data_IF_918950457313
#
_entry.id   IF_918950457313
#
_cell.length_a   1.000
_cell.length_b   1.000
_cell.length_c   1.000
_cell.angle_alpha   90.00
_cell.angle_beta   90.00
_cell.angle_gamma   90.00
#
_symmetry.space_group_name_H-M   'P 1'
#
loop_
_entity.id
_entity.type
_entity.pdbx_description
1 polymer ?
#
# COMPACT_ATOMS: atom_id res chain seq x y z
N UNK A 1 -13.17 -12.58 30.00
CA UNK A 1 -14.22 -10.96 30.15
C UNK A 1 -15.44 -12.00 30.90
N UNK A 2 -16.68 -11.55 31.31
CA UNK A 2 -17.93 -11.74 31.96
C UNK A 2 -18.64 -11.55 31.06
N UNK A 3 -18.97 -11.82 29.96
CA UNK A 3 -20.10 -11.61 29.01
C UNK A 3 -21.36 -11.31 29.19
N UNK A 4 -21.65 -12.24 30.76
CA UNK A 4 -22.58 -11.25 30.97
C UNK A 4 -23.06 -9.89 31.59
N UNK A 5 -21.98 -9.52 31.96
CA UNK A 5 -21.92 -8.08 32.39
C UNK A 5 -21.85 -7.08 31.54
N UNK A 6 -22.05 -7.15 30.52
CA UNK A 6 -21.56 -6.50 29.14
C UNK A 6 -22.78 -5.62 28.45
N UNK A 7 -22.93 -4.22 28.15
CA UNK A 7 -24.37 -3.76 27.64
C UNK A 7 -24.35 -4.61 26.52
N UNK A 8 -24.18 -4.85 25.96
CA UNK A 8 -24.40 -6.13 24.40
C UNK A 8 -25.04 -7.51 25.04
N UNK A 9 -24.83 -7.98 26.03
CA UNK A 9 -25.64 -8.91 26.66
C UNK A 9 -26.90 -8.56 27.47
N UNK A 10 -26.88 -7.34 27.39
CA UNK A 10 -28.35 -6.75 28.33
C UNK A 10 -29.72 -6.44 26.91
N UNK A 11 -29.15 -6.09 25.72
CA UNK A 11 -29.47 -5.91 24.88
C UNK A 11 -30.36 -6.74 23.90
N UNK A 12 -29.20 -7.83 23.93
CA UNK A 12 -29.96 -9.06 23.23
C UNK A 12 -30.88 -9.72 23.97
N UNK A 13 -30.70 -10.25 25.40
CA UNK A 13 -31.46 -10.58 26.16
C UNK A 13 -32.44 -9.47 26.78
N UNK A 14 -33.30 -9.16 26.16
CA UNK A 14 -34.47 -8.19 26.47
C UNK A 14 -35.42 -8.40 26.16
N UNK A 15 -36.34 -9.22 27.02
CA UNK A 15 -37.51 -10.01 27.61
C UNK A 15 -38.69 -8.98 27.42
N UNK A 16 -39.62 -9.58 26.48
CA UNK A 16 -41.40 -9.06 26.51
C UNK A 16 -41.75 -9.33 27.91
N UNK A 17 -41.95 -8.22 28.73
CA UNK A 17 -42.86 -7.98 29.96
C UNK A 17 -44.12 -9.16 30.52
N UNK A 18 -44.95 -9.39 29.38
CA UNK A 18 -46.02 -10.27 29.28
C UNK A 18 -46.44 -11.29 28.82
N UNK A 19 -44.87 -11.91 27.92
CA UNK A 19 -44.86 -13.05 26.55
C UNK A 19 -43.43 -13.59 27.49
N UNK A 20 -43.84 -14.88 28.34
CA UNK A 20 -42.46 -15.83 28.76
C UNK A 20 -41.58 -16.06 27.66
N UNK A 21 -40.30 -15.93 27.85
CA UNK A 21 -38.98 -16.28 27.32
C UNK A 21 -38.84 -15.72 25.86
N UNK A 22 -40.11 -14.52 25.19
CA UNK A 22 -40.12 -13.48 24.10
C UNK A 22 -38.99 -12.56 24.14
N UNK A 23 -38.29 -12.36 22.99
CA UNK A 23 -37.04 -12.07 22.82
C UNK A 23 -37.79 -10.85 22.00
N UNK A 24 -37.13 -9.38 22.67
CA UNK A 24 -37.68 -8.22 22.16
C UNK A 24 -36.43 -7.58 20.56
N UNK A 25 -35.21 -7.79 21.26
CA UNK A 25 -34.13 -7.84 20.24
C UNK A 25 -34.76 -8.60 19.02
N UNK A 26 -34.06 -7.79 17.71
CA UNK A 26 -34.36 -8.21 16.04
C UNK A 26 -33.07 -8.37 16.21
N UNK A 27 -33.04 -8.91 14.96
CA UNK A 27 -32.12 -9.09 13.96
C UNK A 27 -31.54 -8.03 13.38
N UNK A 28 -30.29 -8.24 13.42
CA UNK A 28 -29.68 -6.91 12.58
C UNK A 28 -28.42 -6.94 12.21
N UNK A 29 -27.59 -6.02 11.96
CA UNK A 29 -26.29 -6.23 11.06
C UNK A 29 -25.19 -6.29 12.33
N UNK A 30 -25.45 -6.40 13.70
CA UNK A 30 -25.14 -6.93 14.52
C UNK A 30 -25.05 -8.13 15.07
N UNK A 31 -26.63 -8.50 14.87
CA UNK A 31 -27.11 -9.81 15.53
C UNK A 31 -28.28 -10.60 14.75
N UNK A 32 -27.29 -12.10 15.10
CA UNK A 32 -28.13 -13.15 14.28
C UNK A 32 -28.38 -13.75 15.23
N UNK A 33 -30.15 -14.73 15.14
CA UNK A 33 -30.17 -16.10 15.72
C UNK A 33 -30.24 -17.31 15.12
N UNK A 34 -29.80 -17.58 15.92
CA UNK A 34 -30.20 -19.63 15.68
C UNK A 34 -30.80 -20.46 16.32
N UNK A 35 -32.18 -21.03 16.31
CA UNK A 35 -32.44 -22.18 17.16
C UNK A 35 -31.66 -23.25 17.76
N UNK A 36 -30.53 -23.56 16.20
CA UNK A 36 -29.61 -24.80 17.42
C UNK A 36 -28.57 -24.51 16.45
N UNK A 37 -27.56 -25.22 16.88
CA UNK A 37 -25.83 -25.30 16.09
C UNK A 37 -25.64 -26.91 16.21
N UNK A 38 -25.19 -27.17 14.68
CA UNK A 38 -25.52 -28.07 14.18
C UNK A 38 -23.75 -28.04 12.95
N UNK A 39 -22.72 -28.76 13.54
CA UNK A 39 -21.41 -28.40 12.86
C UNK A 39 -21.66 -29.00 11.50
N UNK A 40 -23.05 -29.80 10.64
CA UNK A 40 -22.85 -29.80 9.41
C UNK A 40 -23.87 -28.48 8.41
N UNK A 41 -24.24 -27.81 9.49
CA UNK A 41 -24.42 -25.99 8.66
C UNK A 41 -22.90 -25.19 9.16
N UNK A 42 -22.03 -25.95 9.47
CA UNK A 42 -20.92 -24.87 9.44
C UNK A 42 -20.70 -23.78 8.44
N UNK A 43 -20.43 -23.84 7.21
CA UNK A 43 -20.55 -23.20 6.17
C UNK A 43 -21.44 -22.01 6.02
N UNK A 44 -23.06 -21.88 6.65
CA UNK A 44 -23.78 -21.01 6.92
C UNK A 44 -23.30 -20.05 8.05
N UNK A 45 -22.77 -20.83 9.35
CA UNK A 45 -21.97 -20.48 10.19
C UNK A 45 -20.83 -19.47 9.83
N UNK A 46 -19.73 -19.86 8.98
CA UNK A 46 -18.84 -18.59 8.35
C UNK A 46 -18.97 -17.54 7.45
N UNK A 47 -20.29 -18.27 6.55
CA UNK A 47 -20.91 -16.81 6.15
C UNK A 47 -21.64 -15.59 6.46
N UNK A 48 -21.96 -16.20 8.07
CA UNK A 48 -22.43 -15.22 8.69
C UNK A 48 -21.01 -14.26 9.82
N UNK A 49 -20.69 -15.53 9.92
CA UNK A 49 -19.10 -14.39 10.67
C UNK A 49 -18.43 -13.87 10.11
N UNK A 50 -18.19 -14.52 8.47
CA UNK A 50 -17.35 -13.36 7.56
C UNK A 50 -17.91 -12.06 7.51
N UNK A 51 -19.33 -12.12 7.14
CA UNK A 51 -20.31 -11.02 6.80
C UNK A 51 -20.01 -9.97 7.96
N UNK A 52 -19.91 -10.43 9.44
CA UNK A 52 -20.17 -9.60 10.74
C UNK A 52 -18.33 -8.67 10.35
N UNK A 53 -17.45 -9.99 10.44
CA UNK A 53 -16.12 -9.59 10.28
C UNK A 53 -15.74 -8.30 9.47
N UNK A 54 -16.34 -8.60 8.12
CA UNK A 54 -16.27 -7.48 7.11
C UNK A 54 -16.49 -6.08 7.60
N UNK A 55 -17.74 -6.48 8.63
CA UNK A 55 -18.59 -5.09 8.84
C UNK A 55 -18.05 -4.65 10.61
N UNK A 56 -18.84 -4.75 11.34
CA UNK A 56 -18.45 -3.79 12.49
C UNK A 56 -18.27 -5.07 13.35
N UNK A 57 -18.55 -6.07 13.65
CA UNK A 57 -18.23 -7.24 13.95
C UNK A 57 -19.77 -7.70 14.50
N UNK A 58 -20.41 -8.67 15.23
CA UNK A 58 -21.46 -8.81 15.65
C UNK A 58 -21.16 -10.38 16.36
N UNK A 59 -22.86 -10.82 16.52
CA UNK A 59 -23.45 -11.94 17.60
C UNK A 59 -23.95 -12.68 17.04
N UNK A 60 -24.02 -14.33 16.96
CA UNK A 60 -24.23 -15.12 16.25
C UNK A 60 -24.60 -16.02 17.89
N UNK A 61 -25.87 -15.92 18.03
CA UNK A 61 -26.39 -16.54 18.98
C UNK A 61 -27.54 -17.77 18.98
N UNK A 62 -26.94 -18.75 19.71
CA UNK A 62 -27.66 -19.93 19.17
C UNK A 62 -28.85 -20.17 20.52
N UNK A 63 -29.99 -21.37 19.90
CA UNK A 63 -30.79 -21.28 21.24
C UNK A 63 -32.15 -20.51 21.33
N UNK A 64 -32.12 -19.85 20.05
CA UNK A 64 -33.53 -18.72 20.13
C UNK A 64 -34.20 -18.97 18.81
N UNK A 65 -35.42 -19.48 19.28
CA UNK A 65 -36.26 -19.50 17.28
C UNK A 65 -36.53 -18.33 17.02
N UNK A 66 -36.82 -18.78 15.07
CA UNK A 66 -37.01 -17.37 14.29
C UNK A 66 -37.97 -16.84 14.44
N UNK A 67 -39.15 -17.82 14.50
CA UNK A 67 -40.24 -17.54 14.73
C UNK A 67 -41.42 -18.33 15.22
N UNK A 68 -42.01 -17.94 17.00
CA UNK A 68 -41.91 -16.76 17.52
C UNK A 68 -40.59 -16.32 18.07
N UNK A 69 -39.79 -15.10 18.17
CA UNK A 69 -38.31 -15.32 18.82
C UNK A 69 -38.56 -15.33 19.97
N UNK A 70 -38.36 -17.00 20.53
CA UNK A 70 -38.33 -17.12 21.75
C UNK A 70 -36.91 -17.81 22.00
N UNK A 71 -36.33 -17.67 23.40
CA UNK A 71 -35.21 -18.17 24.26
C UNK A 71 -36.23 -20.09 24.48
N UNK A 72 -35.86 -20.49 23.64
CA UNK A 72 -35.80 -22.29 23.76
C UNK A 72 -34.28 -22.91 24.15
N UNK A 73 -33.17 -22.63 24.20
CA UNK A 73 -32.05 -23.20 24.56
C UNK A 73 -31.27 -23.99 24.19
N UNK A 74 -29.84 -23.96 24.25
CA UNK A 74 -29.56 -25.15 23.50
C UNK A 74 -30.12 -27.08 23.62
N UNK A 75 -30.28 -27.15 22.57
CA UNK A 75 -30.72 -28.74 22.00
C UNK A 75 -29.68 -29.82 22.68
N UNK A 76 -28.48 -29.86 22.83
CA UNK A 76 -27.56 -30.50 22.55
C UNK A 76 -26.61 -29.90 23.04
N UNK A 77 -25.52 -30.59 23.51
CA UNK A 77 -23.97 -30.03 23.99
C UNK A 77 -23.40 -30.06 23.16
N UNK A 78 -23.64 -30.25 21.48
CA UNK A 78 -22.74 -30.01 20.52
C UNK A 78 -21.88 -28.74 20.42
N UNK A 79 -22.64 -27.41 20.70
CA UNK A 79 -21.85 -26.21 20.80
C UNK A 79 -20.87 -26.23 22.06
N UNK A 80 -21.08 -26.52 23.21
CA UNK A 80 -20.17 -26.56 24.09
C UNK A 80 -18.73 -27.43 23.89
N UNK A 81 -19.44 -28.84 23.54
CA UNK A 81 -18.27 -29.50 23.32
C UNK A 81 -17.38 -29.60 21.71
N UNK A 82 -18.19 -28.65 20.92
CA UNK A 82 -16.86 -28.10 19.85
C UNK A 82 -15.82 -27.28 20.29
N UNK A 83 -14.65 -28.39 20.30
CA UNK A 83 -13.53 -27.38 20.41
C UNK A 83 -13.40 -25.90 19.22
N UNK A 84 -13.10 -24.83 20.36
CA UNK A 84 -12.42 -23.74 19.49
C UNK A 84 -11.79 -23.89 18.40
N UNK A 85 -10.35 -24.65 18.49
CA UNK A 85 -9.25 -24.97 17.77
C UNK A 85 -10.01 -25.73 16.39
N UNK A 86 -11.37 -26.72 16.31
CA UNK A 86 -11.84 -27.40 15.07
C UNK A 86 -12.34 -26.14 14.85
N UNK A 87 -13.35 -25.19 15.33
CA UNK A 87 -14.27 -23.91 14.86
C UNK A 87 -12.66 -23.28 13.99
N UNK A 88 -12.04 -22.68 14.71
CA UNK A 88 -10.83 -21.98 13.84
C UNK A 88 -10.07 -22.56 12.69
N UNK A 89 -9.51 -24.03 12.73
CA UNK A 89 -9.41 -24.59 11.97
C UNK A 89 -9.90 -24.69 10.87
N UNK A 90 -11.45 -24.64 10.85
CA UNK A 90 -12.22 -24.56 9.82
C UNK A 90 -12.34 -23.36 9.07
N UNK A 91 -12.65 -21.96 9.88
CA UNK A 91 -12.53 -20.84 9.26
C UNK A 91 -11.40 -20.59 8.71
N UNK A 92 -10.39 -20.85 9.17
CA UNK A 92 -8.74 -20.32 8.79
C UNK A 92 -8.96 -20.91 6.86
N UNK A 93 -9.15 -22.44 6.76
CA UNK A 93 -9.37 -23.41 5.46
C UNK A 93 -9.97 -22.71 4.62
N UNK A 94 -11.35 -21.84 5.24
CA UNK A 94 -12.31 -21.51 4.00
C UNK A 94 -12.17 -20.14 4.36
N UNK A 95 -11.84 -19.42 5.16
CA UNK A 95 -11.51 -17.58 5.09
C UNK A 95 -10.16 -17.51 4.95
N UNK A 96 -10.26 -15.89 4.57
CA UNK A 96 -8.75 -15.33 4.81
C UNK A 96 -9.07 -13.59 4.89
N UNK A 97 -8.52 -12.90 5.56
CA UNK A 97 -7.26 -13.29 6.73
C UNK A 97 -8.17 -13.97 8.04
N UNK A 98 -7.22 -14.76 8.91
CA UNK A 98 -8.05 -14.95 10.41
C UNK A 98 -8.88 -14.01 10.96
N UNK A 99 -9.91 -14.40 11.68
CA UNK A 99 -11.13 -13.91 12.15
C UNK A 99 -10.88 -14.54 13.50
N UNK A 100 -11.26 -13.06 14.33
CA UNK A 100 -10.78 -12.98 15.69
C UNK A 100 -12.53 -13.00 16.43
N UNK A 101 -12.65 -14.05 17.26
CA UNK A 101 -14.07 -14.49 17.52
C UNK A 101 -13.91 -14.99 19.16
N UNK A 102 -14.45 -14.97 20.07
CA UNK A 102 -14.49 -14.93 21.25
C UNK A 102 -16.44 -16.17 21.32
N UNK A 103 -16.06 -17.11 22.28
CA UNK A 103 -16.80 -18.22 22.10
C UNK A 103 -17.71 -18.23 23.72
N UNK A 104 -18.69 -17.99 24.27
CA UNK A 104 -19.62 -18.34 25.26
C UNK A 104 -20.56 -19.03 25.54
N UNK A 105 -21.17 -19.96 26.81
CA UNK A 105 -22.10 -20.50 26.97
C UNK A 105 -22.92 -19.75 28.42
N UNK A 106 -23.81 -19.24 28.21
CA UNK A 106 -24.33 -18.17 29.45
C UNK A 106 -25.55 -19.11 29.80
N UNK A 107 -26.13 -19.36 31.05
CA UNK A 107 -27.55 -19.93 31.48
C UNK A 107 -28.39 -18.29 31.70
N UNK A 108 -29.50 -18.43 30.98
CA UNK A 108 -30.48 -17.40 31.07
C UNK A 108 -31.89 -18.15 31.13
N UNK A 109 -32.56 -17.80 32.27
CA UNK A 109 -33.99 -18.39 32.59
C UNK A 109 -34.00 -19.95 32.82
N UNK A 110 -32.80 -20.19 33.39
CA UNK A 110 -32.21 -21.73 32.84
C UNK A 110 -32.00 -22.69 31.89
N UNK A 111 -32.30 -21.94 31.10
CA UNK A 111 -31.57 -22.03 29.62
C UNK A 111 -29.89 -21.92 29.23
N UNK A 112 -29.40 -23.00 28.69
CA UNK A 112 -28.36 -22.42 27.99
C UNK A 112 -28.34 -21.86 26.52
N UNK A 113 -27.42 -21.23 26.38
CA UNK A 113 -27.33 -20.69 25.27
C UNK A 113 -25.82 -20.14 24.77
N UNK A 114 -25.67 -20.62 23.71
CA UNK A 114 -24.07 -20.47 22.57
C UNK A 114 -24.23 -19.20 22.20
N UNK A 115 -23.39 -18.44 22.29
CA UNK A 115 -22.61 -17.22 21.39
C UNK A 115 -21.43 -17.22 21.01
N UNK A 116 -21.37 -16.67 19.28
CA UNK A 116 -19.92 -16.93 19.12
C UNK A 116 -20.14 -14.80 19.11
N UNK A 117 -18.99 -14.33 19.43
CA UNK A 117 -19.01 -12.45 19.56
C UNK A 117 -17.93 -12.84 18.44
N UNK A 118 -18.36 -11.90 17.56
CA UNK A 118 -17.04 -11.95 16.10
C UNK A 118 -16.33 -10.62 16.07
N UNK A 119 -15.47 -10.34 16.18
CA UNK A 119 -14.77 -8.66 15.92
C UNK A 119 -14.87 -7.98 14.85
N UNK A 120 -14.86 -6.92 15.04
CA UNK A 120 -14.67 -6.52 13.38
C UNK A 120 -12.99 -7.18 12.75
N UNK A 121 -12.60 -7.33 11.63
CA UNK A 121 -11.70 -7.68 10.82
C UNK A 121 -10.50 -6.48 11.38
N UNK A 122 -8.98 -6.54 11.43
CA UNK A 122 -8.28 -6.24 11.93
C UNK A 122 -7.99 -5.57 10.35
N UNK A 123 -7.88 -6.65 9.49
CA UNK A 123 -7.77 -6.22 7.70
C UNK A 123 -8.72 -6.84 7.40
N UNK A 124 -9.30 -5.91 6.15
CA UNK A 124 -10.26 -5.99 5.82
C UNK A 124 -10.49 -6.26 3.95
N UNK A 125 -11.01 -6.86 3.57
CA UNK A 125 -11.83 -7.54 3.53
C UNK A 125 -11.50 -9.22 4.18
N UNK A 126 -12.26 -9.78 4.71
CA UNK A 126 -12.31 -11.31 5.57
C UNK A 126 -13.20 -11.90 3.50
N UNK A 127 -12.44 -12.88 3.05
CA UNK A 127 -12.74 -13.49 1.54
C UNK A 127 -12.88 -14.76 1.50
N UNK A 128 -13.45 -15.40 1.14
CA UNK A 128 -13.45 -16.82 0.82
C UNK A 128 -12.18 -17.61 -0.21
N UNK A 129 -11.55 -17.84 0.69
CA UNK A 129 -10.73 -18.57 0.29
C UNK A 129 -10.62 -20.32 -0.55
N UNK A 130 -11.64 -20.62 -0.43
CA UNK A 130 -12.31 -22.15 -0.55
C UNK A 130 -14.05 -22.06 -1.32
N UNK A 131 -14.14 -22.92 -1.69
CA UNK A 131 -15.98 -23.69 -2.19
C UNK A 131 -16.04 -24.09 -1.11
N UNK A 132 -17.28 -23.88 -0.32
CA UNK A 132 -17.76 -24.98 0.95
C UNK A 132 -19.22 -24.55 1.35
N UNK A 133 -20.14 -25.94 0.87
CA UNK A 133 -21.84 -25.40 0.96
C UNK A 133 -22.27 -24.09 0.07
N UNK A 134 -22.24 -23.21 1.38
CA UNK A 134 -23.02 -21.81 0.62
C UNK A 134 -21.53 -20.57 0.47
N UNK A 135 -20.50 -21.11 0.37
CA UNK A 135 -19.59 -20.63 0.71
C UNK A 135 -18.86 -20.72 -0.92
N UNK A 136 -18.11 -19.92 -1.75
CA UNK A 136 -17.90 -19.81 -2.96
C UNK A 136 -16.68 -18.68 -3.05
N UNK A 137 -15.58 -19.38 -3.47
CA UNK A 137 -13.98 -18.80 -3.46
C UNK A 137 -14.48 -17.80 -4.13
N UNK A 138 -13.37 -16.44 -3.58
CA UNK A 138 -13.02 -14.77 -3.64
C UNK A 138 -14.28 -14.65 -3.76
N UNK A 139 -15.45 -14.59 -2.99
CA UNK A 139 -16.12 -14.25 -2.27
C UNK A 139 -16.44 -13.37 -1.35
N UNK A 140 -16.91 -11.90 -1.06
CA UNK A 140 -16.79 -11.27 -0.08
C UNK A 140 -17.90 -11.24 0.20
N UNK A 141 -18.85 -11.67 1.95
CA UNK A 141 -19.90 -11.53 2.59
C UNK A 141 -19.95 -10.34 3.40
N UNK A 142 -21.06 -9.78 3.44
CA UNK A 142 -21.17 -8.32 4.27
C UNK A 142 -22.82 -8.69 4.83
N UNK A 143 -22.73 -7.99 5.87
CA UNK A 143 -24.53 -7.80 6.70
C UNK A 143 -25.18 -6.92 6.04
N UNK A 144 -26.40 -6.86 5.68
CA UNK A 144 -26.78 -5.88 5.08
C UNK A 144 -28.54 -6.46 6.13
N UNK A 145 -28.35 -5.48 7.40
CA UNK A 145 -29.38 -5.81 8.24
C UNK A 145 -29.09 -7.27 8.83
N UNK A 146 -30.89 -7.84 8.63
CA UNK A 146 -30.75 -9.16 9.02
C UNK A 146 -30.33 -10.47 8.15
N UNK A 147 -29.40 -9.96 7.29
CA UNK A 147 -29.13 -10.83 6.03
C UNK A 147 -27.55 -10.96 5.91
N UNK A 148 -27.27 -11.98 5.39
CA UNK A 148 -25.79 -12.09 4.81
C UNK A 148 -25.73 -11.90 4.01
N UNK A 149 -25.04 -11.46 2.57
CA UNK A 149 -24.94 -11.03 1.62
C UNK A 149 -23.50 -11.29 0.43
N UNK A 150 -23.46 -11.16 -0.15
CA UNK A 150 -21.93 -10.59 -1.40
C UNK A 150 -21.65 -9.50 -1.21
N UNK A 151 -21.23 -9.02 -1.06
CA UNK A 151 -21.11 -7.33 -0.53
C UNK A 151 -21.57 -6.88 -2.10
N UNK A 152 -21.89 -5.90 -1.78
CA UNK A 152 -22.71 -5.03 -2.62
C UNK A 152 -21.48 -3.58 -3.31
N UNK A 153 -21.53 -3.27 -4.30
CA UNK A 153 -20.51 -2.40 -4.81
C UNK A 153 -20.38 -1.05 -3.85
N UNK A 154 -21.28 -0.69 -3.32
CA UNK A 154 -21.15 0.77 -2.51
C UNK A 154 -20.64 0.03 -1.31
N UNK A 155 -20.43 -0.86 -0.70
CA UNK A 155 -20.00 -0.61 0.35
C UNK A 155 -18.62 -1.56 0.43
N UNK A 156 -18.35 -2.27 -0.89
CA UNK A 156 -16.98 -3.01 -1.33
C UNK A 156 -16.09 -1.54 -1.54
N UNK A 157 -16.69 -0.56 -2.16
CA UNK A 157 -15.92 0.77 -2.80
C UNK A 157 -15.65 1.63 -1.43
N UNK A 158 -16.47 1.70 -0.24
CA UNK A 158 -16.14 2.48 0.89
C UNK A 158 -15.15 1.72 2.06
N UNK A 159 -15.44 0.42 1.62
CA UNK A 159 -14.28 -0.67 2.57
C UNK A 159 -12.72 -0.46 1.53
N UNK A 160 -12.73 -0.28 0.39
CA UNK A 160 -11.25 -0.31 -0.44
C UNK A 160 -11.13 1.26 -0.06
N UNK A 161 -11.71 2.03 -0.06
CA UNK A 161 -11.37 3.80 0.11
C UNK A 161 -10.83 4.10 1.36
N UNK A 162 -11.10 3.19 2.47
CA UNK A 162 -10.81 3.42 3.60
C UNK A 162 -9.67 2.61 4.00
N UNK A 163 -9.66 1.69 3.44
CA UNK A 163 -7.81 1.13 2.84
C UNK A 163 -7.40 1.85 2.67
N UNK A 164 -7.43 2.77 1.73
CA UNK A 164 -6.07 3.97 1.15
C UNK A 164 -6.38 5.00 2.07
N UNK A 165 -7.00 5.80 2.41
CA UNK A 165 -6.74 6.34 3.23
C UNK A 165 -6.21 6.47 4.43
N UNK A 166 -6.27 5.17 5.09
CA UNK A 166 -5.40 4.83 6.45
C UNK A 166 -3.98 4.52 5.97
N UNK A 167 -3.78 3.95 4.90
CA UNK A 167 -2.93 3.89 4.56
C UNK A 167 -2.06 5.41 4.11
N UNK A 168 -2.97 6.01 3.47
CA UNK A 168 -2.24 7.70 2.92
C UNK A 168 -2.32 8.26 4.22
N UNK A 169 -2.29 7.82 5.46
CA UNK A 169 -2.87 8.75 6.54
C UNK A 169 -1.65 8.18 7.41
N UNK A 170 -0.90 7.37 7.35
CA UNK A 170 0.51 6.37 7.80
C UNK A 170 1.42 7.19 7.22
N UNK A 171 0.95 7.27 5.54
CA UNK A 171 2.16 7.75 4.80
C UNK A 171 2.94 9.32 5.24
N UNK A 172 1.59 9.88 5.35
CA UNK A 172 1.56 11.80 5.68
C UNK A 172 1.90 11.64 7.39
N UNK A 173 1.59 10.91 8.30
CA UNK A 173 2.51 10.93 9.46
C UNK A 173 3.87 11.27 8.90
N UNK A 174 4.23 10.03 8.47
CA UNK A 174 5.76 9.61 7.83
C UNK A 174 6.71 11.13 7.28
N UNK A 175 5.66 11.61 6.08
CA UNK A 175 6.03 12.51 5.72
C UNK A 175 6.16 14.24 6.03
N UNK A 176 5.24 13.71 7.57
CA UNK A 176 4.92 15.18 8.33
C UNK A 176 6.59 14.83 9.65
N UNK A 177 6.58 13.86 9.98
CA UNK A 177 8.00 13.67 10.62
C UNK A 177 9.35 13.96 9.98
N UNK A 178 9.41 13.48 8.41
CA UNK A 178 10.56 13.87 7.87
C UNK A 178 10.52 15.53 7.43
N UNK A 179 9.36 16.20 6.97
CA UNK A 179 9.37 17.55 6.59
C UNK A 179 9.73 18.49 7.93
N UNK A 180 9.31 18.32 9.47
CA UNK A 180 10.20 18.48 10.48
C UNK A 180 11.14 18.60 11.01
N UNK A 181 11.59 17.37 10.78
CA UNK A 181 13.21 17.42 11.13
C UNK A 181 14.10 17.74 9.35
N UNK A 182 13.66 17.73 8.20
CA UNK A 182 13.98 17.98 6.75
C UNK A 182 14.36 17.24 6.21
N UNK A 183 14.09 17.04 4.70
CA UNK A 183 14.61 15.95 4.18
C UNK A 183 16.50 15.66 3.96
N UNK A 184 17.10 16.94 4.54
CA UNK A 184 18.66 16.53 4.87
C UNK A 184 18.76 16.10 5.84
N UNK A 185 18.59 15.85 7.13
CA UNK A 185 18.65 15.60 8.39
C UNK A 185 17.63 14.54 8.27
N UNK A 186 17.25 13.85 7.40
CA UNK A 186 17.10 12.11 7.35
C UNK A 186 17.41 11.21 6.49
N UNK A 187 17.48 10.06 7.10
CA UNK A 187 18.20 9.06 6.32
C UNK A 187 16.97 7.37 6.16
N UNK A 188 16.92 7.16 4.99
CA UNK A 188 16.30 5.63 4.85
C UNK A 188 16.50 4.70 5.02
N UNK A 189 16.38 3.81 6.44
CA UNK A 189 16.81 2.56 6.65
C UNK A 189 16.17 1.18 5.91
N UNK A 190 17.04 0.57 4.44
CA UNK A 190 16.86 -0.24 3.95
C UNK A 190 17.39 -1.90 4.73
N UNK A 191 16.93 -2.26 5.36
CA UNK A 191 16.55 -3.27 7.01
C UNK A 191 17.33 -4.15 5.80
N UNK A 192 16.89 -4.51 4.10
CA UNK A 192 16.69 -5.69 3.23
C UNK A 192 18.42 -5.89 2.70
N UNK A 193 18.70 -4.67 2.47
CA UNK A 193 19.99 -4.71 1.83
C UNK A 193 21.04 -4.28 2.90
N UNK A 194 20.55 -3.77 4.06
CA UNK A 194 21.29 -3.13 5.14
C UNK A 194 22.04 -1.85 5.00
N UNK A 195 21.12 -0.94 3.94
CA UNK A 195 21.86 0.50 3.38
C UNK A 195 20.74 1.51 4.13
N UNK A 196 21.79 2.69 4.99
CA UNK A 196 21.11 3.96 5.30
C UNK A 196 21.56 4.54 4.02
N UNK A 197 20.36 5.43 3.37
CA UNK A 197 20.24 6.39 2.53
C UNK A 197 20.06 7.85 2.44
N UNK A 198 20.47 8.90 2.68
CA UNK A 198 20.07 10.56 3.23
C UNK A 198 20.67 10.98 2.04
N UNK A 199 20.36 12.28 2.22
CA UNK A 199 20.89 13.50 1.41
C UNK A 199 22.65 13.77 1.45
N UNK A 200 22.75 13.22 2.67
CA UNK A 200 24.19 12.88 3.42
C UNK A 200 25.01 11.66 2.70
N UNK A 201 24.76 10.99 1.79
CA UNK A 201 25.15 10.08 1.08
C UNK A 201 23.91 8.62 1.35
N UNK A 202 25.29 7.34 1.49
CA UNK A 202 24.58 6.24 1.69
C UNK A 202 25.78 5.24 2.44
N UNK A 203 25.37 5.00 3.73
CA UNK A 203 26.11 4.47 4.21
C UNK A 203 25.59 2.50 4.44
N UNK A 204 26.65 1.58 4.39
CA UNK A 204 26.31 0.21 4.44
C UNK A 204 26.56 -0.41 5.86
N UNK A 205 25.69 -1.00 6.26
CA UNK A 205 25.93 -1.73 7.25
C UNK A 205 26.26 -3.57 6.79
N UNK A 206 27.18 -4.29 7.37
CA UNK A 206 27.41 -4.99 7.32
C UNK A 206 26.40 -5.82 8.05
N UNK A 207 25.86 -6.95 7.44
CA UNK A 207 24.17 -7.89 7.73
C UNK A 207 24.63 -8.52 8.68
N UNK A 208 25.46 -9.11 9.20
CA UNK A 208 25.81 -9.55 10.80
C UNK A 208 25.78 -8.67 12.07
N UNK A 209 25.42 -7.44 11.27
CA UNK A 209 25.37 -5.76 12.21
C UNK A 209 23.73 -5.83 12.56
N UNK A 210 23.43 -5.89 10.96
CA UNK A 210 21.90 -5.61 11.50
C UNK A 210 20.97 -7.04 12.08
N UNK A 211 21.38 -8.05 12.36
CA UNK A 211 20.54 -8.75 13.35
C UNK A 211 21.18 -8.74 15.03
N UNK A 212 21.63 -7.64 14.96
CA UNK A 212 21.99 -6.88 16.36
C UNK A 212 21.28 -5.54 16.60
N UNK A 213 21.08 -4.91 15.46
CA UNK A 213 20.09 -3.99 15.86
C UNK A 213 18.49 -4.33 16.33
N UNK A 214 18.68 -4.17 17.64
CA UNK A 214 17.32 -4.01 18.39
C UNK A 214 16.18 -3.24 18.47
N UNK A 215 15.24 -2.78 17.22
CA UNK A 215 14.04 -1.59 17.43
C UNK A 215 13.16 -2.57 18.51
N UNK A 216 12.51 -1.30 18.98
CA UNK A 216 11.37 -1.37 19.58
C UNK A 216 10.06 -0.80 18.48
N UNK A 217 9.26 -1.53 18.45
CA UNK A 217 7.91 -0.94 17.67
C UNK A 217 7.34 -0.64 18.32
N UNK A 218 6.61 1.06 17.44
CA UNK A 218 5.69 1.74 18.28
C UNK A 218 4.90 1.02 18.69
N UNK A 219 4.88 1.15 20.46
CA UNK A 219 3.05 0.74 20.57
C UNK A 219 3.67 -0.54 22.28
N UNK A 220 5.27 -0.97 22.01
CA UNK A 220 5.14 -1.92 22.84
C UNK A 220 5.72 -0.71 24.32
N UNK A 221 5.44 0.09 24.38
CA UNK A 221 5.33 0.76 25.84
C UNK A 221 5.04 0.63 27.18
N UNK A 222 5.21 -0.52 27.83
CA UNK A 222 4.80 -1.05 28.90
C UNK A 222 5.86 -0.14 29.52
N UNK A 223 5.03 0.54 30.98
CA UNK A 223 5.49 1.07 31.56
C UNK A 223 7.07 0.98 32.58
N UNK A 224 7.72 1.18 32.25
CA UNK A 224 9.12 1.14 32.98
C UNK A 224 10.02 1.48 32.41
N UNK A 225 10.72 2.54 31.75
CA UNK A 225 11.52 3.15 31.34
C UNK A 225 12.46 2.58 30.41
N UNK A 226 12.63 1.94 29.88
CA UNK A 226 13.25 1.34 29.00
C UNK A 226 14.46 1.98 28.43
N UNK A 227 16.14 1.54 28.31
CA UNK A 227 16.96 2.53 27.71
C UNK A 227 17.36 3.39 26.01
N UNK A 228 16.67 4.31 26.16
CA UNK A 228 17.42 4.34 24.48
C UNK A 228 18.79 4.24 24.03
N UNK A 229 18.37 3.46 23.04
CA UNK A 229 20.07 2.78 22.30
C UNK A 229 20.71 3.82 21.93
N UNK A 230 21.98 3.74 21.98
CA UNK A 230 22.96 4.46 22.00
C UNK A 230 24.00 3.87 20.82
N UNK A 231 23.67 3.89 19.41
CA UNK A 231 24.83 3.04 18.43
C UNK A 231 25.79 4.03 18.61
N UNK A 232 27.37 3.13 19.01
CA UNK A 232 28.54 4.47 18.37
C UNK A 232 28.95 2.83 18.11
N UNK A 233 29.82 3.49 16.72
CA UNK A 233 30.53 2.62 16.04
C UNK A 233 31.18 3.19 14.90
N UNK A 234 32.48 3.01 14.75
CA UNK A 234 33.73 3.59 13.66
C UNK A 234 33.26 3.09 12.56
N UNK A 235 32.92 4.31 11.49
CA UNK A 235 32.53 3.86 10.11
C UNK A 235 34.07 3.79 9.85
N UNK A 236 34.14 2.37 8.40
CA UNK A 236 34.67 2.22 7.66
C UNK A 236 34.42 2.61 6.47
N UNK A 237 35.30 3.04 5.72
CA UNK A 237 34.81 3.08 4.02
C UNK A 237 34.81 1.75 3.25
N UNK A 238 33.02 1.38 3.04
CA UNK A 238 33.12 0.09 2.14
C UNK A 238 33.66 0.57 0.92
N UNK A 239 34.31 0.19 0.11
CA UNK A 239 34.25 0.03 -1.61
C UNK A 239 32.77 -1.23 -1.92
N UNK A 240 31.85 -1.03 -2.10
CA UNK A 240 30.86 -1.71 -2.42
C UNK A 240 31.06 -1.91 -4.07
N UNK A 241 31.71 -3.02 -4.34
CA UNK A 241 31.67 -3.67 -5.92
C UNK A 241 30.59 -4.19 -6.13
N UNK A 242 29.07 -3.84 -6.25
CA UNK A 242 27.88 -4.65 -6.60
C UNK A 242 28.32 -4.97 -7.74
N UNK A 243 27.66 -5.99 -7.44
CA UNK A 243 27.22 -7.36 -8.82
C UNK A 243 25.63 -6.50 -9.32
N UNK A 244 25.68 -6.07 -10.36
CA UNK A 244 24.66 -5.89 -10.96
C UNK A 244 23.66 -6.44 -11.03
N UNK A 245 22.51 -5.83 -10.00
CA UNK A 245 21.41 -6.51 -10.56
C UNK A 245 20.67 -5.30 -10.99
N UNK A 246 19.99 -5.96 -12.64
CA UNK A 246 19.27 -4.58 -13.27
C UNK A 246 18.12 -3.69 -13.01
N UNK A 247 18.32 -2.55 -13.06
CA UNK A 247 16.66 -1.63 -12.54
C UNK A 247 16.99 -0.56 -11.59
N UNK A 248 18.25 0.05 -11.00
CA UNK A 248 18.02 1.40 -10.80
C UNK A 248 19.08 1.90 -10.91
N UNK A 249 19.27 3.29 -11.01
CA UNK A 249 20.30 4.08 -11.79
C UNK A 249 21.17 4.87 -10.17
N UNK A 250 22.00 3.89 -10.16
CA UNK A 250 22.98 4.57 -8.69
C UNK A 250 24.11 5.79 -9.90
N UNK A 251 23.50 7.10 -9.22
CA UNK A 251 24.59 7.79 -9.24
C UNK A 251 25.55 7.86 -8.08
N UNK A 252 26.62 7.12 -8.27
CA UNK A 252 28.01 7.03 -8.06
C UNK A 252 28.43 8.15 -7.74
N UNK A 253 28.48 9.04 -6.62
CA UNK A 253 29.62 10.14 -6.38
C UNK A 253 30.92 9.83 -5.80
N UNK A 254 32.06 9.83 -6.38
CA UNK A 254 33.39 9.44 -5.84
C UNK A 254 33.84 10.99 -5.95
N UNK A 255 34.35 11.71 -4.55
CA UNK A 255 34.93 12.70 -4.38
C UNK A 255 36.28 11.96 -4.50
N UNK A 256 37.34 12.32 -5.15
CA UNK A 256 38.95 12.06 -5.32
C UNK A 256 39.84 13.16 -5.64
N UNK A 257 40.46 13.38 -5.26
CA UNK A 257 41.81 14.69 -5.98
C UNK A 257 42.87 13.94 -6.73
N UNK A 258 42.59 13.24 -7.47
CA UNK A 258 43.34 12.22 -8.59
C UNK A 258 43.45 13.19 -9.81
N UNK A 259 44.31 13.80 -10.60
CA UNK A 259 44.09 14.62 -11.70
C UNK A 259 44.10 13.55 -12.74
N UNK A 260 44.31 12.03 -12.81
CA UNK A 260 44.21 11.00 -13.72
C UNK A 260 42.69 10.33 -13.61
N UNK A 261 41.75 10.90 -12.71
CA UNK A 261 40.91 10.14 -12.96
C UNK A 261 39.80 9.63 -14.45
N UNK A 262 39.42 8.36 -14.43
CA UNK A 262 38.76 8.07 -15.63
C UNK A 262 37.12 9.27 -15.54
N UNK A 263 37.27 10.09 -16.27
CA UNK A 263 35.87 10.64 -16.41
C UNK A 263 34.61 9.78 -16.57
N UNK A 264 33.28 10.21 -16.35
CA UNK A 264 31.88 9.52 -16.24
C UNK A 264 31.63 8.24 -17.37
N UNK A 265 32.36 7.41 -17.36
CA UNK A 265 31.43 6.83 -18.17
C UNK A 265 30.17 6.22 -17.79
N UNK A 266 29.22 7.35 -18.41
CA UNK A 266 28.08 7.21 -18.39
C UNK A 266 28.12 6.09 -19.82
N UNK A 267 27.46 4.96 -19.26
CA UNK A 267 27.33 4.13 -20.42
C UNK A 267 26.65 4.32 -21.84
N UNK A 268 27.32 4.48 -22.76
CA UNK A 268 27.01 5.01 -23.52
C UNK A 268 25.61 5.02 -24.49
N UNK A 269 24.56 4.09 -23.81
CA UNK A 269 23.26 3.79 -23.81
C UNK A 269 22.17 5.10 -22.92
N UNK A 270 22.86 5.24 -22.00
CA UNK A 270 22.72 6.69 -20.52
C UNK A 270 22.78 7.66 -21.27
N UNK A 271 24.31 7.41 -22.18
CA UNK A 271 24.68 9.10 -22.69
C UNK A 271 23.82 8.99 -23.73
N UNK A 272 23.51 8.48 -24.77
CA UNK A 272 22.85 8.59 -25.77
C UNK A 272 21.01 8.92 -25.64
N UNK A 273 21.11 8.54 -24.18
CA UNK A 273 19.44 8.78 -23.75
C UNK A 273 19.29 10.10 -22.99
N UNK A 274 20.67 10.41 -22.54
CA UNK A 274 20.29 11.59 -21.63
C UNK A 274 20.79 13.10 -22.81
N UNK A 275 21.58 12.44 -24.16
CA UNK A 275 22.03 13.73 -24.85
C UNK A 275 21.96 13.09 -25.94
N UNK A 276 21.07 12.80 -26.29
CA UNK A 276 20.07 12.21 -28.22
C UNK A 276 20.69 13.45 -28.77
N UNK A 277 20.96 14.52 -28.95
CA UNK A 277 20.99 15.75 -30.00
C UNK A 277 22.40 16.39 -30.43
N UNK A 278 22.72 15.78 -31.75
CA UNK A 278 23.97 16.79 -32.06
C UNK A 278 23.66 18.23 -32.48
N UNK A 279 24.81 18.79 -32.80
CA UNK A 279 24.24 20.12 -33.28
C UNK A 279 23.82 20.28 -34.47
N UNK A 280 23.77 19.12 -35.52
CA UNK A 280 22.94 18.79 -36.86
C UNK A 280 21.99 18.50 -36.30
N UNK A 281 21.08 17.74 -35.13
CA UNK A 281 19.86 17.59 -35.28
C UNK A 281 19.39 18.86 -34.33
N UNK A 282 20.34 19.25 -33.24
CA UNK A 282 19.36 20.35 -32.85
C UNK A 282 18.72 21.46 -33.37
N UNK A 283 20.23 22.01 -34.48
CA UNK A 283 19.50 23.10 -35.28
C UNK A 283 18.48 22.79 -35.92
N UNK A 284 18.37 21.62 -37.25
CA UNK A 284 17.17 20.80 -37.75
C UNK A 284 16.03 20.98 -37.13
N UNK A 285 16.22 20.35 -35.67
CA UNK A 285 14.94 20.65 -34.82
C UNK A 285 14.59 21.81 -34.18
N UNK A 286 15.31 23.31 -34.08
CA UNK A 286 15.21 24.21 -34.03
C UNK A 286 14.33 25.07 -35.09
N UNK A 287 15.06 25.06 -36.53
CA UNK A 287 14.01 25.32 -37.54
C UNK A 287 12.44 24.63 -37.75
N UNK A 288 12.29 23.39 -37.26
CA UNK A 288 11.20 22.82 -37.21
C UNK A 288 10.31 23.53 -36.27
N UNK A 289 10.77 23.99 -35.08
CA UNK A 289 9.79 24.61 -33.72
C UNK A 289 9.84 25.75 -33.83
N UNK A 290 10.44 26.27 -34.26
CA UNK A 290 9.82 27.84 -34.57
C UNK A 290 10.19 28.86 -35.43
N UNK A 291 9.20 29.37 -35.46
CA UNK A 291 8.94 30.70 -37.11
C UNK A 291 9.75 31.06 -37.33
N UNK A 292 10.34 31.90 -36.28
CA UNK A 292 11.56 32.89 -36.39
C UNK A 292 13.07 32.87 -36.51
N UNK A 293 13.10 31.55 -36.12
CA UNK A 293 14.34 30.65 -35.78
C UNK A 293 15.20 30.66 -37.05
N UNK A 294 16.61 31.56 -37.49
CA UNK A 294 17.84 31.44 -37.95
C UNK A 294 19.15 31.02 -37.13
N UNK A 295 20.30 30.11 -38.17
CA UNK A 295 21.14 29.71 -37.66
C UNK A 295 22.39 31.10 -37.98
N UNK A 296 22.08 32.23 -37.37
CA UNK A 296 22.64 33.37 -37.10
C UNK A 296 23.60 34.08 -36.12
N UNK A 297 24.16 34.73 -35.62
CA UNK A 297 25.28 35.24 -34.40
C UNK A 297 24.10 35.16 -33.28
N UNK A 298 23.05 35.29 -33.16
CA UNK A 298 22.03 35.39 -32.30
C UNK A 298 21.99 34.05 -31.45
N UNK A 299 21.51 33.05 -32.53
CA UNK A 299 21.59 31.49 -32.42
C UNK A 299 23.22 30.89 -32.08
N UNK A 300 23.96 31.37 -32.04
CA UNK A 300 25.34 31.15 -31.80
C UNK A 300 25.66 31.32 -30.50
N UNK A 301 25.34 32.99 -29.89
CA UNK A 301 25.62 33.37 -28.68
C UNK A 301 25.13 32.82 -28.12
N UNK A 302 23.82 32.06 -28.02
CA UNK A 302 23.21 31.96 -27.06
C UNK A 302 23.25 30.49 -26.83
N UNK A 303 23.66 29.57 -28.18
CA UNK A 303 23.65 27.83 -28.08
C UNK A 303 25.22 28.19 -27.03
N UNK A 304 26.33 28.63 -27.37
CA UNK A 304 27.52 28.80 -26.25
C UNK A 304 27.14 29.40 -24.80
N UNK A 305 26.29 30.04 -24.77
CA UNK A 305 25.69 30.68 -23.45
C UNK A 305 25.11 29.25 -22.66
N UNK A 306 24.48 28.44 -23.36
CA UNK A 306 23.75 27.31 -22.89
C UNK A 306 24.53 25.98 -22.87
N UNK A 307 25.26 26.11 -23.45
CA UNK A 307 27.03 25.06 -23.71
C UNK A 307 27.82 25.07 -22.31
N UNK A 308 27.84 26.27 -21.42
CA UNK A 308 28.43 26.48 -20.12
C UNK A 308 27.59 25.63 -18.92
N UNK A 309 26.06 24.95 -19.36
CA UNK A 309 25.38 24.39 -18.40
C UNK A 309 25.65 22.93 -18.75
N UNK A 310 26.50 22.17 -17.84
CA UNK A 310 26.52 20.77 -18.37
C UNK A 310 25.35 19.86 -18.34
N UNK A 311 24.23 20.55 -17.94
CA UNK A 311 22.96 19.69 -17.81
C UNK A 311 22.34 19.84 -19.45
N UNK A 312 22.91 20.78 -19.65
CA UNK A 312 22.29 20.72 -21.12
C UNK A 312 22.75 20.55 -22.15
N UNK A 313 24.77 20.58 -22.17
CA UNK A 313 25.28 20.02 -23.06
C UNK A 313 26.82 19.51 -22.74
N UNK A 314 26.69 18.72 -23.21
CA UNK A 314 28.26 17.67 -23.12
C UNK A 314 28.92 17.37 -24.22
N UNK A 315 30.25 17.81 -23.74
CA UNK A 315 31.21 17.32 -25.03
C UNK A 315 32.40 16.90 -24.73
N UNK A 316 31.89 15.45 -25.59
CA UNK A 316 33.09 14.35 -25.71
C UNK A 316 33.77 14.44 -26.86
N UNK A 317 35.09 14.10 -27.05
CA UNK A 317 36.82 13.90 -27.60
C UNK A 317 35.86 12.73 -27.86
N UNK A 318 36.48 12.73 -29.78
CA UNK A 318 36.38 11.90 -30.53
C UNK A 318 37.41 10.71 -30.61
N UNK A 319 38.80 11.12 -29.61
CA UNK A 319 39.44 9.40 -29.46
C UNK A 319 39.89 10.08 -27.54
N UNK A 320 39.76 9.51 -26.76
CA UNK A 320 39.49 9.02 -25.20
C UNK A 320 40.87 9.04 -25.07
N UNK A 321 42.02 8.97 -25.60
CA UNK A 321 43.72 8.61 -25.78
C UNK A 321 44.45 9.83 -26.20
N UNK A 322 43.55 10.93 -26.65
CA UNK A 322 44.31 11.83 -27.36
C UNK A 322 44.04 12.77 -27.01
N UNK A 323 44.26 13.94 -26.05
CA UNK A 323 43.62 15.44 -25.41
C UNK A 323 43.60 16.50 -26.17
N UNK A 324 44.37 16.33 -27.84
CA UNK A 324 44.44 17.28 -29.14
C UNK A 324 43.06 17.01 -30.11
N UNK A 325 42.40 15.78 -29.57
CA UNK A 325 41.20 15.13 -30.64
C UNK A 325 39.98 16.22 -31.08
N UNK A 326 39.49 16.01 -32.20
CA UNK A 326 38.53 16.67 -32.29
C UNK A 326 37.31 16.75 -31.11
N UNK A 327 36.34 17.67 -30.94
CA UNK A 327 35.63 17.38 -29.97
C UNK A 327 33.93 17.58 -30.28
N UNK A 328 33.59 17.27 -30.41
CA UNK A 328 31.76 16.91 -30.87
C UNK A 328 30.78 16.99 -29.36
N UNK A 329 30.32 18.54 -29.78
CA UNK A 329 28.80 18.39 -28.73
C UNK A 329 27.75 17.84 -28.55
N UNK A 330 27.22 17.45 -27.33
CA UNK A 330 26.01 16.52 -27.41
C UNK A 330 25.04 17.32 -26.65
N UNK A 331 23.47 17.54 -26.31
CA UNK A 331 22.62 18.38 -26.07
C UNK A 331 21.60 17.49 -25.78
N UNK A 332 21.40 17.87 -24.49
CA UNK A 332 20.08 17.41 -23.78
C UNK A 332 18.39 18.10 -24.43
N UNK A 333 17.19 17.18 -24.84
CA UNK A 333 16.24 17.75 -24.95
C UNK A 333 15.52 19.31 -24.15
N UNK A 334 15.94 19.32 -22.86
CA UNK A 334 15.66 20.22 -22.16
C UNK A 334 16.34 21.82 -22.74
N UNK A 335 17.53 21.85 -23.33
CA UNK A 335 17.74 22.84 -24.30
C UNK A 335 16.54 23.93 -24.98
N UNK A 336 15.44 23.05 -25.09
CA UNK A 336 14.49 23.58 -26.17
C UNK A 336 13.87 24.52 -25.16
N UNK A 337 13.75 24.10 -23.85
CA UNK A 337 13.08 25.51 -23.12
C UNK A 337 13.55 26.58 -22.87
N UNK A 338 15.33 26.49 -23.00
CA UNK A 338 15.73 27.59 -22.80
C UNK A 338 15.94 28.61 -24.13
N UNK A 339 15.70 27.88 -24.98
CA UNK A 339 15.15 28.78 -26.42
C UNK A 339 13.53 28.63 -26.43
N UNK A 340 12.93 28.71 -26.20
CA UNK A 340 11.19 28.72 -25.99
C UNK A 340 11.04 30.36 -25.77
N UNK A 341 12.35 30.99 -24.75
CA UNK A 341 12.65 32.29 -24.24
C UNK A 341 13.00 33.50 -25.35
N UNK A 342 13.62 32.43 -26.01
CA UNK A 342 14.17 33.56 -27.27
C UNK A 342 13.63 33.48 -28.95
N UNK A 343 12.92 32.70 -28.74
CA UNK A 343 11.94 32.29 -30.41
C UNK A 343 10.96 31.99 -29.98
N UNK A 344 9.76 32.16 -31.06
CA UNK A 344 8.26 31.79 -31.21
C UNK A 344 8.16 30.72 -32.20
N UNK A 345 7.72 29.95 -31.06
CA UNK A 345 7.23 28.79 -31.62
C UNK A 345 6.03 28.55 -32.67
N UNK A 346 6.18 27.44 -33.30
CA UNK A 346 5.19 27.48 -34.94
C UNK A 346 3.83 26.74 -34.07
N UNK A 347 2.93 27.68 -34.11
CA UNK A 347 1.18 26.97 -33.19
C UNK A 347 1.18 25.91 -34.37
N UNK A 348 0.68 24.66 -34.25
CA UNK A 348 -0.13 23.62 -34.89
C UNK A 348 -1.66 24.26 -35.35
N UNK A 349 -2.25 24.21 -36.39
CA UNK A 349 -3.76 24.32 -35.99
C UNK A 349 -3.81 23.30 -35.97
N UNK A 350 -4.24 22.74 -34.93
CA UNK A 350 -5.16 21.64 -35.02
C UNK A 350 -6.37 21.71 -35.74
N UNK A 351 -6.18 20.78 -36.92
CA UNK A 351 -7.28 20.38 -37.65
C UNK A 351 -8.41 19.56 -37.21
N UNK A 352 -9.43 20.09 -36.36
CA UNK A 352 -10.37 19.64 -35.87
C UNK A 352 -11.52 18.50 -36.77
N UNK A 353 -11.27 19.14 -37.89
CA UNK A 353 -12.14 18.77 -39.23
C UNK A 353 -12.08 17.02 -39.75
N UNK A 354 -10.70 16.58 -39.46
CA UNK A 354 -10.50 15.17 -39.82
C UNK A 354 -11.06 13.91 -39.05
N UNK A 355 -11.57 14.27 -37.89
CA UNK A 355 -11.68 13.04 -37.46
C UNK A 355 -12.77 13.17 -36.79
N UNK A 356 -14.17 13.77 -37.10
CA UNK A 356 -15.45 14.13 -37.15
C UNK A 356 -15.87 12.60 -38.22
N UNK A 357 -15.34 12.68 -39.25
CA UNK A 357 -15.37 11.83 -41.07
C UNK A 357 -15.56 10.56 -40.81
N UNK A 358 -14.30 9.98 -39.57
CA UNK A 358 -14.45 8.90 -39.30
C UNK A 358 -15.30 7.76 -38.38
N UNK A 359 -16.04 8.87 -37.56
CA UNK A 359 -17.13 8.46 -36.34
C UNK A 359 -18.38 8.31 -37.47
N UNK A 360 -18.81 8.88 -38.23
CA UNK A 360 -19.81 8.32 -39.39
C UNK A 360 -20.27 7.70 -40.10
N UNK A 361 -18.73 6.59 -40.38
CA UNK A 361 -18.79 5.57 -41.43
C UNK A 361 -18.01 4.31 -40.56
N UNK A 362 -18.60 4.19 -39.02
CA UNK A 362 -17.86 2.82 -38.75
C UNK A 362 -19.55 2.42 -37.98
#
# INVERSE_FOLDING_TARGET
>A
MDFTKTPEFKKIFSFHASIPNRIIARESSLLEFKESFNWLSKDKYAKSIAAFANNKGGYLVFGIKNFPRELVGLQSNNFEETDEAKITGYFNNVLSPEIEYEKFVVSIKNKSVGILSISPARIKPIICIKNDGELRESDIYYRYNAKSERIKYPELKSLLDNIKEEERKSWMEHLEKISKIGSINTAILDMVNGEISGQGGTLVIDKKLISKLKFIKEGDFQKKGKPVLRLIGDVKPVSVVGKNTKGASRTNIQITDDPKAPIMRLSEQEFKKKFPLDYTNLTKNLYARYKDFKSNQKYHKLRKEFKKDRKLCFTKQLDPDNPKSAKKDFYSPSIYKKFDKYYKIKTKKFNYKKRLNKISKS
#
